data_IF_446081386519
#
_entry.id   IF_446081386519
#
_cell.length_a   1.000
_cell.length_b   1.000
_cell.length_c   1.000
_cell.angle_alpha   90.00
_cell.angle_beta   90.00
_cell.angle_gamma   90.00
#
_symmetry.space_group_name_H-M   'P 1'
#
loop_
_entity.id
_entity.type
_entity.pdbx_description
1 polymer ?
#
# COMPACT_ATOMS: atom_id res chain seq x y z
N UNK A 1 -7.59 -0.47 21.69
CA UNK A 1 -7.65 0.46 22.25
C UNK A 1 -7.71 2.07 21.42
N UNK A 2 -9.14 2.45 20.87
CA UNK A 2 -9.01 3.30 20.19
C UNK A 2 -10.72 3.93 19.75
N UNK A 3 -10.87 5.08 19.30
CA UNK A 3 -12.38 5.30 18.71
C UNK A 3 -12.83 4.70 17.86
N UNK A 4 -13.77 3.67 17.96
CA UNK A 4 -14.51 2.78 16.95
C UNK A 4 -14.32 3.77 15.03
N UNK A 5 -14.47 4.59 15.18
CA UNK A 5 -14.82 5.84 14.00
C UNK A 5 -13.44 5.86 13.26
N UNK A 6 -12.59 5.26 13.86
CA UNK A 6 -11.05 5.47 13.43
C UNK A 6 -10.30 7.35 13.75
N UNK A 7 -9.34 7.51 13.37
CA UNK A 7 -8.49 8.68 13.82
C UNK A 7 -7.74 9.16 12.28
N UNK A 8 -7.57 10.30 12.33
CA UNK A 8 -6.76 10.91 11.36
C UNK A 8 -5.32 10.66 11.55
N UNK A 9 -4.65 11.01 10.40
CA UNK A 9 -3.50 10.06 10.37
C UNK A 9 -2.40 10.76 11.40
N UNK A 10 -2.41 12.12 12.03
CA UNK A 10 -1.86 13.15 12.50
C UNK A 10 -2.41 12.98 14.38
N UNK A 11 -3.59 12.13 14.67
CA UNK A 11 -3.45 12.10 16.03
C UNK A 11 -3.34 10.52 16.72
N UNK A 12 -3.12 9.44 15.45
CA UNK A 12 -2.72 8.09 15.83
C UNK A 12 -1.37 8.61 16.97
N UNK A 13 -0.61 9.13 16.86
CA UNK A 13 0.60 9.35 18.14
C UNK A 13 -0.10 9.58 19.32
N UNK A 14 -0.87 10.43 19.08
CA UNK A 14 -1.52 10.07 20.85
C UNK A 14 -2.78 9.25 21.48
N UNK A 15 -2.21 7.80 20.64
CA UNK A 15 -2.75 6.78 21.25
C UNK A 15 -1.47 5.59 21.20
N UNK A 16 -0.31 6.01 21.19
CA UNK A 16 0.48 5.22 21.34
C UNK A 16 0.75 4.89 23.03
N UNK A 17 0.60 5.19 23.75
CA UNK A 17 0.76 5.11 24.94
C UNK A 17 -0.56 4.21 25.73
N UNK A 18 -2.12 4.49 25.38
CA UNK A 18 -3.14 3.78 25.43
C UNK A 18 -3.09 2.24 24.43
N UNK A 19 -2.42 2.43 23.64
CA UNK A 19 -1.77 1.21 23.00
C UNK A 19 -0.70 0.23 23.78
N UNK A 20 0.56 1.08 23.99
CA UNK A 20 1.46 0.22 25.11
C UNK A 20 0.81 -0.25 26.10
N UNK A 21 0.16 0.59 26.60
CA UNK A 21 -0.62 -0.11 28.18
C UNK A 21 -1.71 -1.24 27.78
N UNK A 22 -2.48 -1.22 26.98
CA UNK A 22 -3.44 -2.07 26.24
C UNK A 22 -2.74 -3.75 26.29
N UNK A 23 -0.95 -3.38 25.35
CA UNK A 23 -0.84 -4.95 25.51
C UNK A 23 -0.02 -5.21 26.54
N UNK A 24 0.58 -4.49 27.19
CA UNK A 24 0.92 -4.87 28.70
C UNK A 24 -0.03 -5.25 29.40
N UNK A 25 -1.45 -4.84 29.69
CA UNK A 25 -2.82 -5.28 30.26
C UNK A 25 -2.98 -6.96 29.60
N UNK A 26 -2.53 -6.71 28.87
CA UNK A 26 -3.33 -8.48 27.60
C UNK A 26 -2.07 -9.44 28.03
N UNK A 27 -1.35 -8.82 27.89
CA UNK A 27 -0.26 -9.49 27.71
C UNK A 27 -0.05 -10.44 29.49
N UNK A 28 -0.01 -9.24 30.79
CA UNK A 28 -0.24 -9.82 32.16
C UNK A 28 -1.55 -10.57 32.27
N UNK A 29 -2.92 -10.31 32.22
CA UNK A 29 -3.94 -11.04 32.07
C UNK A 29 -3.79 -12.27 31.88
N UNK A 30 -3.30 -12.50 30.61
CA UNK A 30 -3.11 -13.59 29.83
C UNK A 30 -2.07 -14.52 29.97
N UNK A 31 -1.13 -14.09 30.95
CA UNK A 31 -0.04 -14.84 31.55
C UNK A 31 0.95 -15.48 30.09
N UNK A 32 0.94 -14.13 29.25
CA UNK A 32 2.00 -14.39 28.08
C UNK A 32 2.79 -14.11 27.83
N UNK A 33 4.55 -14.48 27.59
CA UNK A 33 5.48 -14.13 26.85
C UNK A 33 6.32 -13.99 25.93
N UNK A 34 6.66 -13.06 25.56
CA UNK A 34 7.32 -13.92 23.81
C UNK A 34 8.61 -13.21 23.62
N UNK A 35 9.72 -13.63 22.90
CA UNK A 35 11.10 -14.09 22.78
C UNK A 35 11.12 -13.27 21.68
N UNK A 36 10.40 -12.34 20.92
CA UNK A 36 10.88 -11.09 20.27
C UNK A 36 9.68 -10.53 19.63
N UNK A 37 10.04 -9.05 19.34
CA UNK A 37 9.15 -7.79 18.73
C UNK A 37 9.30 -7.91 17.71
N UNK A 38 8.25 -7.98 16.87
CA UNK A 38 8.82 -7.63 15.34
C UNK A 38 7.61 -6.30 15.36
N UNK A 39 8.08 -5.36 15.04
CA UNK A 39 7.10 -3.87 14.82
C UNK A 39 6.66 -3.45 13.24
N UNK A 40 6.25 -3.23 12.61
CA UNK A 40 5.77 -2.98 11.60
C UNK A 40 4.86 -1.41 11.58
N UNK A 41 5.95 -0.51 11.15
CA UNK A 41 5.62 0.66 10.58
C UNK A 41 6.39 1.58 11.87
N UNK A 42 6.19 3.22 11.44
CA UNK A 42 7.06 3.75 12.50
C UNK A 42 6.14 3.88 13.92
N UNK A 43 5.16 4.28 14.36
CA UNK A 43 3.97 4.36 15.20
C UNK A 43 3.90 2.91 15.89
N UNK A 44 4.32 1.67 15.45
CA UNK A 44 4.21 0.42 16.11
C UNK A 44 5.64 0.39 16.64
N UNK A 45 6.67 0.65 15.93
CA UNK A 45 8.01 0.95 16.15
C UNK A 45 8.47 1.26 17.73
N UNK A 46 7.65 2.52 17.94
CA UNK A 46 8.34 3.46 18.92
C UNK A 46 6.88 2.22 20.11
N UNK A 47 6.27 1.80 19.80
CA UNK A 47 5.48 0.71 21.29
C UNK A 47 6.69 0.20 20.83
N UNK A 48 6.73 -0.92 20.21
CA UNK A 48 7.99 -2.19 19.83
C UNK A 48 9.29 -1.92 20.90
N UNK A 49 9.81 -0.91 20.34
CA UNK A 49 10.92 -0.08 21.22
C UNK A 49 10.79 -0.17 23.00
N UNK A 50 9.24 0.57 23.23
CA UNK A 50 9.23 0.30 24.36
C UNK A 50 9.33 -1.00 25.12
N UNK A 51 8.02 -1.72 24.57
CA UNK A 51 8.30 -3.40 24.87
C UNK A 51 9.10 -3.87 24.81
N UNK A 52 10.35 -3.98 23.83
CA UNK A 52 12.03 -4.63 23.84
C UNK A 52 12.61 -4.09 25.31
N UNK A 53 12.42 -2.68 25.48
CA UNK A 53 13.25 -2.88 26.92
C UNK A 53 12.47 -2.92 28.10
N UNK A 54 11.28 -3.14 28.36
CA UNK A 54 10.75 -3.76 29.10
C UNK A 54 10.56 -5.16 29.39
N UNK A 55 10.39 -5.69 27.98
CA UNK A 55 10.78 -7.19 28.62
C UNK A 55 12.18 -7.83 28.49
N UNK A 56 13.10 -6.69 27.90
CA UNK A 56 14.24 -7.52 27.39
C UNK A 56 14.53 -8.63 26.26
N UNK A 57 13.81 -8.11 25.50
CA UNK A 57 13.31 -9.31 24.00
C UNK A 57 14.03 -8.89 22.83
N UNK A 58 14.82 -8.81 21.81
CA UNK A 58 14.77 -8.25 20.45
C UNK A 58 13.71 -7.35 19.87
N UNK A 59 14.19 -6.44 19.58
CA UNK A 59 13.48 -5.81 17.98
C UNK A 59 13.85 -6.11 16.77
N UNK A 60 12.71 -6.70 16.12
CA UNK A 60 12.79 -6.65 14.84
C UNK A 60 12.14 -5.76 14.11
N UNK A 61 12.02 -4.62 13.19
CA UNK A 61 11.54 -3.42 12.78
C UNK A 61 11.59 -3.19 11.00
N UNK A 62 10.19 -3.41 10.78
CA UNK A 62 10.29 -2.85 9.27
C UNK A 62 9.42 -2.00 8.87
N UNK A 63 9.92 -0.92 8.61
CA UNK A 63 9.40 0.58 7.99
C UNK A 63 8.33 0.84 6.96
N UNK A 64 8.29 -0.37 6.45
CA UNK A 64 7.13 -0.53 5.08
C UNK A 64 7.41 0.74 4.08
N UNK A 65 7.30 2.19 4.45
CA UNK A 65 7.51 3.69 4.44
C UNK A 65 8.69 4.81 4.97
N UNK A 66 8.86 5.16 4.37
CA UNK A 66 10.46 6.04 5.05
C UNK A 66 9.60 7.34 4.81
N UNK A 67 9.88 8.54 6.19
CA UNK A 67 9.25 10.00 6.04
C UNK A 67 10.36 10.43 5.07
N UNK A 68 11.65 10.53 5.22
CA UNK A 68 12.49 11.30 4.17
C UNK A 68 12.45 10.74 2.66
N UNK A 69 12.53 9.46 2.46
CA UNK A 69 11.88 9.03 0.94
C UNK A 69 10.92 9.42 0.40
N UNK A 70 9.96 9.11 0.93
CA UNK A 70 8.32 10.45 0.88
C UNK A 70 8.60 11.62 0.03
N UNK A 71 9.10 12.40 1.45
CA UNK A 71 9.69 13.49 1.00
C UNK A 71 10.85 13.98 0.46
N UNK A 72 11.56 12.95 -0.12
CA UNK A 72 12.63 12.96 -1.53
C UNK A 72 11.82 12.98 -2.67
N UNK A 73 10.70 12.14 -2.86
CA UNK A 73 10.07 11.89 -3.98
C UNK A 73 8.68 12.35 -4.02
N UNK A 74 8.44 13.31 -3.06
CA UNK A 74 7.31 13.97 -2.93
C UNK A 74 7.10 15.33 -4.52
N UNK A 75 5.82 15.31 -4.72
CA UNK A 75 5.11 15.97 -6.08
C UNK A 75 4.95 17.45 -5.08
N UNK A 76 4.15 18.76 -5.81
CA UNK A 76 4.11 19.79 -5.83
C UNK A 76 2.98 19.94 -4.48
N UNK A 77 1.95 18.56 -4.85
CA UNK A 77 0.53 18.87 -3.84
C UNK A 77 0.87 17.50 -3.01
N UNK A 78 1.78 17.37 -2.58
CA UNK A 78 1.55 16.56 -1.80
C UNK A 78 2.19 17.05 -0.39
N UNK A 79 1.52 16.60 1.18
CA UNK A 79 1.75 16.86 2.22
C UNK A 79 3.36 15.58 2.17
N UNK A 80 3.93 17.43 2.72
CA UNK A 80 5.20 16.45 3.89
C UNK A 80 5.42 15.96 4.89
N UNK A 81 5.66 14.82 5.25
CA UNK A 81 5.49 13.98 6.37
C UNK A 81 6.64 14.56 7.53
N UNK A 82 5.88 14.76 8.62
CA UNK A 82 6.44 15.50 9.28
C UNK A 82 8.05 15.01 10.23
N UNK A 83 8.12 16.30 10.82
CA UNK A 83 10.12 15.82 11.21
C UNK A 83 10.12 15.47 12.52
N UNK A 84 8.08 15.41 13.30
CA UNK A 84 8.60 14.19 14.42
C UNK A 84 8.28 12.77 13.91
N UNK A 85 7.93 12.73 12.66
CA UNK A 85 7.81 11.09 12.00
C UNK A 85 9.09 11.09 11.49
N UNK A 86 10.15 11.94 10.38
CA UNK A 86 12.13 11.61 10.86
C UNK A 86 12.39 11.08 12.26
N UNK A 87 12.03 11.83 12.86
CA UNK A 87 12.93 11.82 14.46
C UNK A 87 12.33 10.74 15.02
N UNK A 88 11.33 10.02 15.24
CA UNK A 88 10.74 8.47 15.58
C UNK A 88 11.11 7.76 15.06
N UNK A 89 11.40 7.86 13.22
CA UNK A 89 12.19 6.54 12.44
C UNK A 89 13.46 6.47 13.06
N UNK A 90 14.14 7.65 13.14
CA UNK A 90 15.52 7.01 13.15
C UNK A 90 16.17 6.88 14.92
N UNK A 91 15.21 7.37 15.70
CA UNK A 91 14.96 6.47 16.82
C UNK A 91 14.93 4.83 16.91
N UNK A 92 13.76 4.11 16.30
CA UNK A 92 13.45 3.05 16.26
C UNK A 92 15.06 2.82 15.29
N UNK A 93 15.11 2.85 14.09
CA UNK A 93 16.19 2.40 13.66
C UNK A 93 17.48 2.27 14.34
N UNK A 94 17.92 3.39 14.96
CA UNK A 94 19.16 3.28 16.23
C UNK A 94 19.04 2.36 17.19
N UNK A 95 17.94 1.63 17.70
CA UNK A 95 17.43 0.89 18.83
C UNK A 95 17.25 -0.39 18.28
N UNK A 96 16.85 -0.49 17.30
CA UNK A 96 16.31 -1.95 17.03
C UNK A 96 17.41 -2.75 16.44
N UNK A 97 17.39 -4.23 16.92
CA UNK A 97 18.55 -5.30 16.80
C UNK A 97 18.68 -5.79 15.14
N UNK A 98 17.36 -5.84 14.71
CA UNK A 98 17.17 -6.02 12.94
C UNK A 98 16.76 -5.56 12.20
N UNK A 99 16.72 -4.59 11.54
CA UNK A 99 15.41 -4.18 10.56
C UNK A 99 15.32 -4.64 9.35
N UNK A 100 14.30 -5.24 8.62
CA UNK A 100 14.13 -5.58 7.11
C UNK A 100 13.30 -4.64 6.37
N UNK A 101 14.31 -4.78 5.67
CA UNK A 101 14.12 -3.93 4.38
C UNK A 101 13.20 -4.97 3.12
N UNK A 102 12.73 -4.47 2.56
CA UNK A 102 11.42 -5.21 1.55
C UNK A 102 12.31 -5.22 0.41
N UNK A 103 13.23 -4.18 -0.25
CA UNK A 103 14.01 -4.30 -1.27
C UNK A 103 15.50 -4.02 -1.31
N UNK A 104 16.51 -4.28 -2.00
CA UNK A 104 17.73 -4.17 -2.09
C UNK A 104 17.89 -2.27 -2.25
N UNK A 105 16.99 -1.07 -2.94
CA UNK A 105 16.91 -0.26 -2.63
C UNK A 105 16.17 0.59 -1.41
N UNK A 106 15.31 -0.30 -0.83
CA UNK A 106 15.10 -0.01 0.43
C UNK A 106 16.18 -0.22 1.58
N UNK A 107 17.03 -1.02 1.52
CA UNK A 107 17.80 -1.03 2.23
C UNK A 107 19.29 0.32 1.84
N UNK A 108 19.37 0.33 0.73
CA UNK A 108 20.20 1.68 0.21
C UNK A 108 19.63 2.82 0.91
N UNK A 109 18.23 2.86 0.78
CA UNK A 109 17.27 4.20 1.45
C UNK A 109 17.67 4.60 3.06
N UNK A 110 17.63 3.37 3.45
CA UNK A 110 18.10 3.23 4.78
C UNK A 110 19.17 3.57 5.24
N UNK A 111 20.16 2.90 4.66
CA UNK A 111 21.65 3.67 4.82
C UNK A 111 22.02 5.38 4.68
N UNK A 112 20.85 5.21 3.47
CA UNK A 112 21.61 7.09 3.02
C UNK A 112 21.20 7.99 3.67
N UNK A 113 19.65 7.98 3.96
CA UNK A 113 18.70 8.77 5.30
C UNK A 113 18.64 8.44 6.64
N UNK A 114 18.75 7.57 6.98
CA UNK A 114 19.02 7.15 8.22
C UNK A 114 20.42 7.04 8.61
N UNK A 115 21.42 6.86 8.12
CA UNK A 115 22.81 6.16 8.81
C UNK A 115 22.58 4.97 9.02
N UNK A 116 21.90 4.11 8.99
CA UNK A 116 21.65 2.47 9.75
C UNK A 116 22.53 1.48 9.08
N UNK A 117 23.05 0.87 10.47
CA UNK A 117 23.70 0.19 10.44
C UNK A 117 23.89 -1.23 9.54
N UNK A 118 24.07 -0.80 8.26
CA UNK A 118 23.81 -2.61 7.28
C UNK A 118 23.93 -3.78 7.78
N UNK A 119 24.98 -3.86 8.71
CA UNK A 119 25.08 -5.04 9.74
C UNK A 119 23.33 -5.97 10.48
N UNK A 120 22.97 -4.65 10.86
CA UNK A 120 21.01 -4.82 11.47
C UNK A 120 20.24 -5.22 10.17
N UNK A 121 20.47 -4.70 8.73
CA UNK A 121 19.88 -4.50 8.04
C UNK A 121 19.50 -5.81 6.70
N UNK A 122 18.24 -6.26 7.25
CA UNK A 122 18.22 -7.25 6.05
C UNK A 122 17.73 -7.30 5.27
N UNK A 123 17.68 -7.86 4.01
CA UNK A 123 16.70 -7.73 2.94
C UNK A 123 15.41 -9.10 2.82
N UNK A 124 14.01 -8.78 3.02
CA UNK A 124 13.36 -9.57 2.84
C UNK A 124 12.10 -9.37 2.13
N UNK A 125 12.10 -10.36 0.76
CA UNK A 125 11.23 -9.39 -0.13
C UNK A 125 10.06 -10.08 0.20
N UNK A 126 8.60 -9.08 0.18
CA UNK A 126 7.46 -9.64 0.62
C UNK A 126 7.39 -10.07 -0.19
N UNK A 127 6.48 -11.97 -0.48
CA UNK A 127 5.51 -12.25 -1.15
C UNK A 127 4.01 -12.21 -1.22
N UNK A 128 3.65 -12.94 -2.40
CA UNK A 128 2.03 -13.06 -2.92
C UNK A 128 1.89 -14.63 -2.33
N UNK A 129 0.19 -14.82 -2.47
CA UNK A 129 -0.09 -15.98 -2.42
C UNK A 129 -0.20 -16.73 -3.33
N UNK A 130 0.49 -17.56 -3.55
CA UNK A 130 0.27 -18.48 -5.36
C UNK A 130 -0.61 -19.19 -5.38
N UNK A 131 -1.40 -19.77 -4.24
CA UNK A 131 -2.17 -20.77 -4.00
C UNK A 131 -3.22 -19.94 -4.43
N UNK A 132 -3.60 -18.15 -3.50
CA UNK A 132 -4.49 -17.49 -4.17
C UNK A 132 -4.45 -16.91 -5.38
N UNK A 133 -3.62 -15.89 -5.68
CA UNK A 133 -3.23 -15.62 -6.81
C UNK A 133 -2.63 -16.32 -8.00
N UNK A 134 -3.88 -17.37 -8.67
CA UNK A 134 -3.39 -17.78 -9.89
C UNK A 134 -4.18 -17.64 -11.19
N UNK A 135 -2.93 -17.48 -12.29
CA UNK A 135 -3.64 -17.30 -14.08
C UNK A 135 -4.83 -18.17 -13.82
N UNK A 136 -5.42 -16.66 -14.62
CA UNK A 136 -6.98 -17.25 -15.00
C UNK A 136 -6.37 -18.34 -16.26
N UNK A 137 -7.37 -19.83 -16.53
CA UNK A 137 -7.57 -20.19 -17.95
C UNK A 137 -8.28 -19.08 -18.61
N UNK A 138 -8.29 -19.46 -19.84
CA UNK A 138 -9.68 -19.00 -20.94
C UNK A 138 -11.24 -18.82 -20.42
N UNK A 139 -11.46 -20.20 -19.57
CA UNK A 139 -13.18 -19.92 -18.65
C UNK A 139 -12.90 -19.14 -17.77
N UNK A 140 -11.77 -19.06 -16.68
CA UNK A 140 -11.79 -17.98 -15.43
C UNK A 140 -11.73 -16.67 -16.02
N UNK A 141 -11.03 -16.15 -17.08
CA UNK A 141 -11.43 -14.85 -17.72
C UNK A 141 -12.42 -14.99 -18.22
N UNK A 142 -13.20 -15.76 -19.07
CA UNK A 142 -14.32 -15.06 -19.47
C UNK A 142 -15.54 -14.89 -17.95
N UNK A 143 -15.47 -15.65 -17.00
CA UNK A 143 -16.28 -15.66 -15.92
C UNK A 143 -16.16 -14.43 -15.45
N UNK A 144 -14.46 -14.09 -15.07
CA UNK A 144 -14.32 -12.63 -14.37
C UNK A 144 -14.74 -11.51 -15.09
N UNK A 145 -14.56 -11.61 -16.93
CA UNK A 145 -15.43 -10.74 -17.34
C UNK A 145 -16.76 -10.32 -17.23
N UNK A 146 -17.23 -11.91 -17.22
CA UNK A 146 -18.80 -11.50 -17.53
C UNK A 146 -19.55 -11.02 -15.85
N UNK A 147 -18.74 -11.44 -14.74
CA UNK A 147 -18.81 -10.97 -12.83
C UNK A 147 -18.59 -9.32 -13.30
N UNK A 148 -17.85 -9.13 -13.71
CA UNK A 148 -17.52 -7.45 -13.85
C UNK A 148 -18.21 -6.54 -15.12
N UNK A 149 -19.29 -7.11 -15.77
CA UNK A 149 -19.70 -6.91 -16.90
C UNK A 149 -19.18 -6.00 -17.98
N UNK A 150 -17.57 -7.16 -18.30
CA UNK A 150 -17.02 -6.45 -19.53
C UNK A 150 -17.47 -6.93 -20.43
N UNK A 151 -17.45 -6.54 -21.64
CA UNK A 151 -17.05 -7.35 -23.08
C UNK A 151 -15.88 -8.58 -23.24
N UNK A 152 -16.42 -9.75 -23.40
CA UNK A 152 -15.43 -11.09 -23.33
C UNK A 152 -14.30 -10.41 -24.52
N UNK A 153 -14.34 -10.06 -25.27
CA UNK A 153 -13.51 -9.52 -26.63
C UNK A 153 -12.97 -8.07 -26.29
N UNK A 154 -13.22 -7.35 -25.56
CA UNK A 154 -12.35 -6.41 -24.90
C UNK A 154 -11.33 -6.35 -24.49
N UNK A 155 -10.32 -5.67 -24.86
CA UNK A 155 -8.88 -5.69 -24.12
C UNK A 155 -8.86 -4.74 -22.93
N UNK A 156 -8.87 -5.44 -21.61
CA UNK A 156 -9.11 -5.01 -20.45
C UNK A 156 -7.87 -4.82 -19.64
N UNK A 157 -8.36 -3.48 -19.08
CA UNK A 157 -6.29 -2.85 -18.23
C UNK A 157 -7.26 -2.56 -16.83
N UNK A 158 -6.54 -3.17 -15.95
CA UNK A 158 -6.78 -3.29 -14.44
C UNK A 158 -5.88 -2.31 -13.57
N UNK A 159 -6.30 -1.45 -12.80
CA UNK A 159 -6.04 -1.02 -12.08
C UNK A 159 -6.34 -1.38 -10.11
N UNK A 160 -5.24 -1.63 -9.49
CA UNK A 160 -5.58 -2.21 -8.13
C UNK A 160 -4.69 -1.50 -7.04
N UNK A 161 -5.31 -0.73 -6.18
CA UNK A 161 -4.60 0.01 -4.87
C UNK A 161 -5.52 1.62 -5.17
N UNK A 162 -4.40 1.94 -3.59
CA UNK A 162 -5.64 3.28 -3.30
C UNK A 162 -5.76 4.22 -4.28
N UNK A 163 -7.03 4.58 -4.74
CA UNK A 163 -7.23 5.66 -5.36
C UNK A 163 -6.79 7.51 -4.85
N UNK A 164 -5.17 7.51 -4.65
CA UNK A 164 -4.36 8.44 -4.50
C UNK A 164 -3.20 8.86 -5.97
N UNK A 165 -2.82 10.14 -5.59
CA UNK A 165 -2.29 10.63 -6.71
C UNK A 165 -0.86 10.01 -6.59
N UNK A 166 -0.27 9.94 -5.89
CA UNK A 166 0.87 8.98 -5.60
C UNK A 166 1.24 7.53 -6.34
N UNK A 167 -0.47 7.12 -6.36
CA UNK A 167 -0.36 5.76 -7.12
C UNK A 167 -0.99 6.04 -9.01
N UNK A 168 -1.15 7.18 -9.09
CA UNK A 168 -1.08 7.48 -10.24
C UNK A 168 -2.50 6.88 -10.77
N UNK A 169 -3.47 6.94 -10.65
CA UNK A 169 -4.61 6.87 -11.45
C UNK A 169 -4.90 7.90 -12.33
N UNK A 170 -4.33 8.88 -12.28
CA UNK A 170 -4.75 9.86 -13.54
C UNK A 170 -3.94 9.78 -14.48
N UNK A 171 -2.39 9.27 -14.25
CA UNK A 171 -1.37 8.61 -15.31
C UNK A 171 -2.30 7.72 -16.13
N UNK A 172 -2.82 6.27 -15.50
CA UNK A 172 -3.69 5.62 -16.27
C UNK A 172 -4.97 5.87 -17.30
N UNK A 173 -5.81 7.22 -16.40
CA UNK A 173 -6.76 7.31 -17.08
C UNK A 173 -6.55 8.56 -18.27
N UNK A 174 -5.66 9.40 -18.10
CA UNK A 174 -5.09 9.79 -18.98
C UNK A 174 -4.13 9.27 -20.35
N UNK A 175 -3.80 8.17 -20.07
CA UNK A 175 -3.32 6.96 -21.13
C UNK A 175 -4.20 6.49 -21.44
N UNK A 176 -5.22 6.49 -21.34
CA UNK A 176 -6.50 5.47 -21.99
C UNK A 176 -7.26 6.27 -22.52
N UNK A 177 -7.12 7.64 -22.16
CA UNK A 177 -7.95 8.91 -23.14
C UNK A 177 -7.15 9.22 -24.18
N UNK A 178 -5.85 8.93 -24.27
CA UNK A 178 -4.84 8.60 -25.73
C UNK A 178 -5.30 7.44 -26.86
N UNK A 179 -5.63 6.60 -25.85
CA UNK A 179 -5.59 5.62 -26.63
C UNK A 179 -6.84 5.00 -27.66
N UNK A 180 -7.73 5.61 -26.82
CA UNK A 180 -9.00 5.59 -27.48
C UNK A 180 -9.17 6.58 -28.43
N UNK A 181 -8.71 7.98 -28.10
CA UNK A 181 -8.76 8.89 -28.79
C UNK A 181 -7.60 8.52 -30.48
N UNK A 182 -6.72 7.71 -30.23
CA UNK A 182 -6.43 7.25 -31.36
C UNK A 182 -7.01 6.45 -32.49
N UNK A 183 -7.40 5.44 -31.59
CA UNK A 183 -8.35 4.50 -31.92
C UNK A 183 -9.47 4.21 -31.68
N UNK A 184 -10.61 5.00 -32.23
CA UNK A 184 -12.06 5.26 -31.67
C UNK A 184 -13.11 3.53 -31.51
N UNK A 185 -12.71 2.80 -32.37
CA UNK A 185 -12.96 1.51 -33.08
C UNK A 185 -12.41 0.06 -31.89
N UNK A 186 -11.32 0.87 -31.28
CA UNK A 186 -10.55 -0.44 -30.15
C UNK A 186 -11.55 -0.43 -29.10
N UNK A 187 -12.09 -1.97 -29.10
CA UNK A 187 -12.36 -2.48 -27.99
C UNK A 187 -11.66 -2.09 -26.24
N UNK A 188 -11.52 -1.44 -25.78
CA UNK A 188 -10.53 -1.36 -24.55
C UNK A 188 -11.77 -1.08 -23.38
N UNK A 189 -11.45 -1.82 -22.35
CA UNK A 189 -12.17 -1.25 -20.85
C UNK A 189 -11.13 -1.55 -19.98
N UNK A 190 -11.10 -0.85 -18.93
CA UNK A 190 -10.65 -0.46 -17.45
C UNK A 190 -11.03 -0.65 -16.39
N UNK A 191 -10.61 -0.84 -15.56
CA UNK A 191 -11.32 -1.34 -14.04
C UNK A 191 -10.17 -0.89 -13.39
N UNK A 192 -10.63 0.01 -12.48
CA UNK A 192 -10.12 0.40 -11.21
C UNK A 192 -11.04 0.19 -9.84
N UNK A 193 -9.89 -0.12 -9.49
CA UNK A 193 -10.61 -1.08 -8.07
C UNK A 193 -9.49 -0.72 -6.57
N UNK A 194 -10.47 0.35 -6.04
CA UNK A 194 -9.76 0.62 -4.72
C UNK A 194 -10.49 1.63 -4.20
N UNK A 195 -9.99 2.05 -3.32
CA UNK A 195 -10.83 3.07 -2.65
C UNK A 195 -9.87 4.50 -2.10
N UNK A 196 -10.83 5.51 -1.65
CA UNK A 196 -9.95 7.25 -0.85
C UNK A 196 -8.81 5.79 0.00
N UNK A 197 -7.82 7.23 0.32
CA UNK A 197 -7.01 7.10 1.48
C UNK A 197 -7.55 8.56 2.43
N UNK A 198 -7.74 8.42 3.48
CA UNK A 198 -8.17 9.50 4.30
C UNK A 198 -9.60 10.13 4.24
N UNK A 199 -10.20 10.95 4.61
CA UNK A 199 -11.08 12.00 4.45
C UNK A 199 -11.02 12.66 3.25
N UNK A 200 -10.22 13.09 2.47
CA UNK A 200 -10.00 14.14 1.89
C UNK A 200 -9.43 13.39 0.12
N UNK A 201 -9.64 11.97 0.30
CA UNK A 201 -9.52 11.23 -1.13
C UNK A 201 -10.99 11.12 -1.36
N UNK A 202 -11.57 11.32 -2.76
CA UNK A 202 -12.66 10.81 -3.12
C UNK A 202 -12.46 10.45 -4.33
N UNK A 203 -13.41 9.24 -4.58
CA UNK A 203 -12.97 8.20 -6.30
C UNK A 203 -13.68 9.85 -6.91
N UNK A 204 -14.25 10.68 -6.49
CA UNK A 204 -15.10 11.64 -6.82
C UNK A 204 -14.38 12.38 -8.38
N UNK A 205 -13.10 12.92 -7.41
CA UNK A 205 -12.16 13.83 -8.61
C UNK A 205 -11.67 12.85 -10.12
N UNK A 206 -11.14 11.52 -9.70
CA UNK A 206 -10.83 10.47 -11.01
C UNK A 206 -12.20 10.12 -11.88
N UNK A 207 -13.67 10.45 -11.32
CA UNK A 207 -14.50 9.72 -11.95
C UNK A 207 -14.98 11.66 -12.76
N UNK A 208 -14.98 12.28 -12.25
CA UNK A 208 -14.74 13.83 -13.09
C UNK A 208 -13.71 13.65 -14.16
N UNK A 209 -12.27 13.55 -13.80
CA UNK A 209 -11.46 13.59 -14.74
C UNK A 209 -11.61 12.83 -15.89
N UNK A 210 -12.68 11.37 -15.59
CA UNK A 210 -12.44 10.81 -16.55
C UNK A 210 -14.61 10.62 -17.60
N UNK A 211 -14.96 11.72 -17.03
CA UNK A 211 -16.26 12.39 -17.45
C UNK A 211 -15.46 13.86 -18.67
N UNK A 212 -14.82 14.80 -17.87
CA UNK A 212 -14.07 15.65 -18.41
C UNK A 212 -13.20 14.95 -19.61
N UNK A 213 -12.87 14.13 -19.82
CA UNK A 213 -12.19 13.36 -20.69
C UNK A 213 -12.99 12.89 -21.83
N UNK A 214 -14.15 12.43 -21.49
CA UNK A 214 -14.98 12.09 -22.34
C UNK A 214 -15.24 9.89 -22.40
N UNK A 215 -14.51 9.64 -21.71
CA UNK A 215 -13.95 8.25 -21.42
C UNK A 215 -14.91 7.51 -20.53
N UNK A 216 -15.95 8.07 -20.17
CA UNK A 216 -16.65 7.23 -18.83
C UNK A 216 -17.39 5.85 -19.06
N UNK A 217 -17.54 5.67 -20.41
CA UNK A 217 -17.92 4.45 -20.51
C UNK A 217 -16.77 3.31 -21.06
N UNK A 218 -15.80 3.43 -20.88
CA UNK A 218 -15.06 3.08 -21.27
C UNK A 218 -13.97 2.25 -19.60
N UNK A 219 -14.91 3.21 -18.76
CA UNK A 219 -13.82 3.39 -17.26
C UNK A 219 -15.27 3.01 -16.30
N UNK A 220 -14.36 1.65 -15.26
CA UNK A 220 -15.55 1.07 -14.51
C UNK A 220 -14.43 1.38 -12.75
N UNK A 221 -14.98 2.17 -12.20
CA UNK A 221 -14.88 2.12 -10.48
C UNK A 221 -15.20 0.96 -10.14
N UNK A 222 -14.30 0.20 -9.03
CA UNK A 222 -14.68 -0.52 -8.52
C UNK A 222 -14.16 -0.25 -6.76
N UNK A 223 -15.33 -0.45 -5.67
CA UNK A 223 -14.61 -0.37 -4.32
C UNK A 223 -13.57 -1.23 -4.02
N UNK A 224 -12.90 -1.07 -2.98
CA UNK A 224 -11.86 -1.66 -2.46
C UNK A 224 -12.80 -3.36 -2.34
N UNK A 225 -11.63 -4.78 -2.37
CA UNK A 225 -11.87 -5.54 -2.91
C UNK A 225 -10.99 -6.51 -1.62
N UNK A 226 -11.73 -7.33 -0.88
CA UNK A 226 -10.41 -8.17 -0.13
C UNK A 226 -9.71 -9.33 -1.04
N UNK A 227 -9.08 -9.90 -0.79
CA UNK A 227 -7.69 -10.67 -2.08
C UNK A 227 -8.25 -11.71 -2.60
N UNK A 228 -9.56 -12.72 -2.12
CA UNK A 228 -10.21 -13.57 -2.53
C UNK A 228 -11.33 -12.89 -4.28
N UNK A 229 -11.90 -11.96 -4.31
CA UNK A 229 -11.88 -10.88 -5.32
C UNK A 229 -11.39 -10.29 -6.29
N UNK A 230 -10.12 -9.95 -5.57
CA UNK A 230 -9.12 -9.24 -6.53
C UNK A 230 -8.50 -9.98 -7.39
N UNK A 231 -8.41 -11.77 -7.11
CA UNK A 231 -8.37 -12.89 -8.11
C UNK A 231 -8.57 -12.55 -9.40
N UNK A 232 -10.41 -12.21 -9.27
CA UNK A 232 -11.05 -12.39 -10.31
C UNK A 232 -10.72 -10.93 -11.42
N UNK A 233 -10.32 -9.82 -10.53
CA UNK A 233 -9.94 -8.68 -11.15
C UNK A 233 -8.26 -8.96 -12.10
N UNK A 234 -7.61 -9.01 -11.43
CA UNK A 234 -6.69 -9.50 -12.37
C UNK A 234 -6.56 -10.74 -13.32
N UNK A 235 -7.85 -11.92 -13.58
CA UNK A 235 -8.17 -12.69 -14.28
C UNK A 235 -9.00 -12.31 -15.26
N UNK A 236 -9.56 -11.04 -14.89
CA UNK A 236 -10.11 -10.29 -16.27
C UNK A 236 -9.89 -9.59 -16.99
N UNK A 237 -8.36 -8.99 -16.45
CA UNK A 237 -7.14 -8.20 -17.26
C UNK A 237 -6.53 -9.13 -18.23
N UNK A 238 -6.26 -7.97 -19.42
CA UNK A 238 -5.29 -8.46 -20.14
C UNK A 238 -3.49 -7.99 -19.53
N UNK A 239 -3.84 -6.59 -19.05
CA UNK A 239 -2.90 -5.48 -18.07
C UNK A 239 -3.25 -5.11 -17.43
N UNK A 240 -2.21 -5.47 -15.79
CA UNK A 240 -2.58 -4.88 -14.56
C UNK A 240 -1.32 -3.80 -14.73
N UNK A 241 -1.93 -2.69 -14.64
CA UNK A 241 -1.01 -1.21 -14.62
C UNK A 241 -0.87 -0.77 -13.56
N UNK A 242 0.53 -0.43 -12.85
CA UNK A 242 1.30 0.13 -11.57
C UNK A 242 2.13 1.44 -11.77
N UNK A 243 0.86 2.57 -11.97
CA UNK A 243 1.46 4.06 -12.63
C UNK A 243 1.78 4.37 -11.66
N UNK A 244 2.39 4.30 -10.64
CA UNK A 244 2.79 4.66 -9.18
C UNK A 244 4.39 5.82 -9.26
N UNK A 245 4.23 6.90 -9.15
CA UNK A 245 5.23 7.65 -9.06
C UNK A 245 6.22 6.93 -8.25
N UNK A 246 6.46 6.72 -6.67
CA UNK A 246 7.39 5.32 -6.24
C UNK A 246 6.19 4.31 -5.77
N UNK A 247 7.31 3.25 -5.95
CA UNK A 247 6.59 1.83 -5.50
C UNK A 247 7.75 1.20 -4.65
N UNK A 248 7.30 1.07 -2.88
CA UNK A 248 8.50 0.61 -1.82
C UNK A 248 8.67 -1.31 -2.45
N UNK A 249 7.37 -1.85 -3.03
CA UNK A 249 8.01 -3.52 -3.36
C UNK A 249 6.73 -3.75 -4.65
N UNK A 250 5.50 -3.22 -4.50
CA UNK A 250 4.61 -3.36 -6.08
C UNK A 250 3.98 -4.44 -5.52
N UNK A 251 3.66 -5.18 -4.40
CA UNK A 251 2.99 -6.29 -4.16
C UNK A 251 1.63 -6.59 -6.02
N UNK A 252 1.09 -5.40 -6.11
CA UNK A 252 0.23 -5.51 -6.96
C UNK A 252 0.62 -6.28 -7.92
N UNK A 253 1.63 -5.69 -8.82
CA UNK A 253 2.36 -6.21 -9.44
C UNK A 253 2.70 -7.85 -9.66
N UNK A 254 3.46 -8.10 -7.75
CA UNK A 254 3.32 -9.63 -7.78
C UNK A 254 2.21 -10.41 -7.59
N UNK A 255 1.19 -10.07 -7.35
CA UNK A 255 -0.35 -10.94 -7.38
C UNK A 255 -0.73 -11.12 -8.52
N UNK A 256 -0.49 -10.14 -9.81
CA UNK A 256 -0.87 -9.98 -11.05
C UNK A 256 -0.74 -10.98 -11.79
#
# INVERSE_FOLDING_TARGET
AGPYEGLEKEELPTQLAAFAGGILSFTRCNNLSYDLIHAHYWLSGQVGWLLRDLWNVPLVFTAHTLAAVKNAHRTLDDTKESEARRICEQQIIDNADVITANTVEERADLVAHYDADMSKVVVVNPGADTDLFTPGTGRATERARRELGLPLQAKVVAFVGRLQKFKGPDVLIRALAEIIKRDPDYTLRAVLCGGPSGQNATPREYESLVADLGISRYVRFTPPRPPEDLVRIYQAADIVAVPSYNESFGLVALEA
#
